data_IF_251967392319
#
_entry.id   IF_251967392319
#
_cell.length_a   1.000
_cell.length_b   1.000
_cell.length_c   1.000
_cell.angle_alpha   90.00
_cell.angle_beta   90.00
_cell.angle_gamma   90.00
#
_symmetry.space_group_name_H-M   'P 1'
#
loop_
_entity.id
_entity.type
_entity.pdbx_description
1 polymer ?
#
# COMPACT_ATOMS: atom_id res chain seq x y z
N UNK A 1 22.24 7.59 -4.82
CA UNK A 1 23.15 8.40 -6.34
C UNK A 1 22.13 9.00 -7.20
N UNK A 2 22.04 10.75 -7.34
CA UNK A 2 21.31 11.21 -8.21
C UNK A 2 21.76 11.18 -9.87
N UNK A 3 20.71 10.49 -10.64
CA UNK A 3 21.11 10.58 -11.63
C UNK A 3 20.69 11.44 -12.33
N UNK A 4 21.25 12.65 -12.86
CA UNK A 4 20.24 13.80 -13.60
C UNK A 4 19.37 13.65 -14.69
N UNK A 5 18.28 14.13 -14.91
CA UNK A 5 17.19 13.85 -15.82
C UNK A 5 17.58 14.06 -16.87
N UNK A 6 18.29 14.55 -17.19
CA UNK A 6 18.58 15.17 -18.79
C UNK A 6 19.55 14.07 -19.40
N UNK A 7 20.91 12.52 -18.36
CA UNK A 7 21.06 11.45 -18.50
C UNK A 7 20.14 10.91 -18.91
N UNK A 8 18.88 10.60 -18.16
CA UNK A 8 18.08 9.03 -18.47
C UNK A 8 17.34 10.18 -19.85
N UNK A 9 16.97 11.02 -20.12
CA UNK A 9 16.70 11.74 -21.43
C UNK A 9 17.50 11.21 -22.60
N UNK A 10 18.65 11.89 -22.44
CA UNK A 10 20.07 11.37 -23.46
C UNK A 10 19.76 9.51 -23.82
N UNK A 11 19.52 8.81 -22.62
CA UNK A 11 19.42 7.72 -22.52
C UNK A 11 18.50 6.70 -23.52
N UNK A 12 17.17 7.72 -23.34
CA UNK A 12 15.87 6.83 -23.75
C UNK A 12 16.06 7.87 -25.18
N UNK A 13 16.36 8.39 -25.86
CA UNK A 13 17.04 9.32 -27.20
C UNK A 13 17.55 7.74 -28.05
N UNK A 14 18.56 7.25 -27.53
CA UNK A 14 19.64 6.14 -27.60
C UNK A 14 18.65 4.92 -27.96
N UNK A 15 18.28 4.49 -27.13
CA UNK A 15 17.14 3.33 -26.95
C UNK A 15 15.99 3.60 -28.31
N UNK A 16 15.34 4.84 -28.42
CA UNK A 16 14.56 5.14 -29.47
C UNK A 16 15.33 4.86 -30.61
N UNK A 17 16.64 5.29 -31.04
CA UNK A 17 17.56 5.57 -32.28
C UNK A 17 17.55 3.56 -32.69
N UNK A 18 17.89 2.53 -31.40
CA UNK A 18 18.19 1.92 -31.20
C UNK A 18 17.04 0.68 -31.69
N UNK A 19 15.97 0.79 -31.26
CA UNK A 19 14.36 0.10 -31.80
C UNK A 19 14.60 0.27 -33.02
N UNK A 20 14.16 1.83 -33.49
CA UNK A 20 13.93 1.96 -34.82
C UNK A 20 14.97 1.38 -35.80
N UNK A 21 16.34 0.78 -35.63
CA UNK A 21 17.40 0.19 -35.94
C UNK A 21 17.34 -1.55 -36.28
N UNK A 22 16.28 -2.29 -35.14
CA UNK A 22 16.17 -2.95 -34.67
C UNK A 22 14.73 -3.43 -35.20
N UNK A 23 14.71 -5.03 -35.52
CA UNK A 23 13.60 -5.86 -36.24
C UNK A 23 13.06 -6.70 -35.19
N UNK A 24 11.58 -6.92 -34.56
CA UNK A 24 11.29 -8.07 -34.12
C UNK A 24 11.32 -7.63 -32.60
N UNK A 25 11.70 -8.57 -32.06
CA UNK A 25 11.78 -9.04 -30.51
C UNK A 25 12.67 -8.25 -29.83
N UNK A 26 13.54 -7.59 -30.49
CA UNK A 26 15.10 -6.56 -29.89
C UNK A 26 14.19 -5.13 -29.93
N UNK A 27 13.31 -4.54 -30.90
CA UNK A 27 12.53 -3.83 -30.74
C UNK A 27 11.84 -3.21 -30.04
N UNK A 28 11.33 -4.58 -29.37
CA UNK A 28 10.05 -4.46 -28.17
C UNK A 28 11.47 -4.45 -27.02
N UNK A 29 12.66 -5.20 -26.83
CA UNK A 29 13.56 -4.49 -25.95
C UNK A 29 13.64 -3.90 -25.42
N UNK A 30 13.87 -3.29 -26.49
CA UNK A 30 14.55 -1.56 -26.45
C UNK A 30 13.27 -0.64 -25.97
N UNK A 31 11.76 -1.21 -26.80
CA UNK A 31 10.72 0.00 -26.33
C UNK A 31 10.51 -0.38 -24.45
N UNK A 32 10.77 -1.65 -23.84
CA UNK A 32 10.88 -1.76 -22.65
C UNK A 32 11.41 -1.06 -21.76
N UNK A 33 12.75 -1.03 -22.72
CA UNK A 33 13.78 0.34 -21.50
C UNK A 33 13.57 1.43 -21.28
N UNK A 34 12.78 1.94 -22.41
CA UNK A 34 12.28 3.25 -22.63
C UNK A 34 11.33 3.53 -21.82
N UNK A 35 10.13 2.53 -21.55
CA UNK A 35 9.14 2.47 -20.64
C UNK A 35 9.44 2.62 -19.21
N UNK A 36 10.85 1.89 -18.89
CA UNK A 36 11.03 2.30 -17.51
C UNK A 36 11.87 2.85 -17.08
N UNK A 37 12.79 3.80 -17.78
CA UNK A 37 12.99 4.77 -17.93
C UNK A 37 12.53 6.16 -17.89
N UNK A 38 10.58 6.10 -18.36
CA UNK A 38 9.79 6.82 -18.10
C UNK A 38 9.23 6.72 -16.48
N UNK A 39 9.07 5.40 -16.16
CA UNK A 39 8.35 5.22 -14.82
C UNK A 39 9.02 5.64 -14.07
N UNK A 40 10.80 5.38 -13.78
CA UNK A 40 11.56 5.91 -13.14
C UNK A 40 11.82 7.91 -12.69
N UNK A 41 11.81 8.18 -14.07
CA UNK A 41 11.46 9.95 -13.77
C UNK A 41 10.23 10.36 -13.52
N UNK A 42 8.95 9.71 -13.20
CA UNK A 42 7.47 10.29 -13.06
C UNK A 42 7.44 9.51 -11.77
N UNK A 43 7.99 8.32 -11.01
CA UNK A 43 7.85 7.99 -9.53
C UNK A 43 8.59 9.06 -8.53
N UNK A 44 9.60 9.43 -9.31
CA UNK A 44 10.82 10.61 -8.59
C UNK A 44 10.28 12.10 -8.00
N UNK A 45 8.36 12.13 -8.78
CA UNK A 45 8.02 12.80 -8.53
C UNK A 45 6.81 12.47 -7.49
N UNK A 46 6.59 11.95 -7.43
CA UNK A 46 5.54 10.99 -6.44
C UNK A 46 5.66 10.90 -5.21
N UNK A 47 7.16 11.09 -4.80
CA UNK A 47 7.21 10.91 -2.74
C UNK A 47 7.14 12.08 -2.60
N UNK A 48 6.55 13.32 -2.73
CA UNK A 48 6.20 14.54 -2.27
C UNK A 48 4.34 14.29 -1.49
N UNK A 49 3.66 13.03 -1.48
CA UNK A 49 2.59 13.50 -1.36
C UNK A 49 2.65 13.30 0.49
N UNK A 50 2.34 14.02 1.01
CA UNK A 50 2.76 14.64 2.69
C UNK A 50 1.93 13.49 3.34
N UNK A 51 2.61 13.00 4.47
CA UNK A 51 2.04 11.77 4.92
C UNK A 51 0.53 12.72 5.78
N UNK A 52 -0.77 12.10 4.97
CA UNK A 52 -2.01 12.19 6.39
C UNK A 52 -2.05 11.30 6.79
N UNK A 53 -2.04 12.11 8.34
CA UNK A 53 -1.84 11.34 9.46
C UNK A 53 -3.80 10.42 9.38
N UNK A 54 -3.48 9.24 9.62
CA UNK A 54 -4.87 8.70 9.65
C UNK A 54 -6.11 9.11 10.42
N UNK A 55 -7.31 10.49 10.52
CA UNK A 55 -8.09 10.27 11.38
C UNK A 55 -9.32 9.55 11.70
N UNK A 56 -8.84 8.87 13.23
CA UNK A 56 -9.24 7.80 13.71
C UNK A 56 -11.23 9.04 13.92
N UNK A 57 -11.48 8.47 12.93
CA UNK A 57 -12.80 8.58 13.21
C UNK A 57 -13.73 7.70 14.31
N UNK A 58 -13.54 8.47 15.73
CA UNK A 58 -14.42 8.14 17.07
C UNK A 58 -15.77 8.26 16.58
N UNK A 59 -16.57 7.32 16.55
CA UNK A 59 -17.71 7.03 16.49
C UNK A 59 -18.72 6.71 17.28
N UNK A 60 -19.03 8.32 17.88
CA UNK A 60 -19.80 8.53 19.16
C UNK A 60 -21.26 8.38 19.14
N UNK A 61 -21.28 6.97 19.44
CA UNK A 61 -22.20 6.46 19.03
C UNK A 61 -23.57 7.25 20.43
N UNK A 62 -24.63 7.83 19.94
CA UNK A 62 -25.76 8.62 20.40
C UNK A 62 -26.64 7.45 20.93
N UNK A 63 -27.08 7.21 22.14
CA UNK A 63 -27.91 6.51 23.22
C UNK A 63 -29.14 6.85 22.80
N UNK A 64 -30.42 6.35 21.47
CA UNK A 64 -31.40 6.21 21.28
C UNK A 64 -32.25 6.16 23.21
N UNK A 65 -33.55 7.31 23.22
CA UNK A 65 -34.15 6.73 24.54
C UNK A 65 -35.35 5.57 24.14
N UNK A 66 -35.42 4.99 25.40
CA UNK A 66 -36.02 3.72 26.25
C UNK A 66 -37.58 3.56 25.50
N UNK A 67 -37.38 2.64 25.21
CA UNK A 67 -39.14 1.79 25.26
C UNK A 67 -38.77 0.28 26.75
N UNK A 68 -39.54 0.69 27.44
CA UNK A 68 -38.92 -0.19 29.03
C UNK A 68 -39.86 -1.76 28.66
N UNK A 69 -39.28 -2.61 29.24
CA UNK A 69 -39.54 -3.91 30.04
C UNK A 69 -38.29 -4.45 30.75
N UNK A 70 -39.14 -4.57 31.94
CA UNK A 70 -38.86 -5.79 33.00
C UNK A 70 -37.42 -5.59 33.64
N UNK A 71 -37.05 -5.75 35.02
CA UNK A 71 -35.66 -5.82 35.41
C UNK A 71 -34.85 -7.18 35.82
N UNK A 72 -33.96 -7.83 35.46
CA UNK A 72 -33.33 -8.80 36.13
C UNK A 72 -31.69 -8.40 36.32
N UNK A 73 -31.07 -8.40 37.13
CA UNK A 73 -30.32 -8.66 38.17
C UNK A 73 -28.63 -8.20 36.93
N UNK A 74 -28.05 -7.16 38.08
CA UNK A 74 -26.73 -6.57 37.56
C UNK A 74 -26.14 -7.74 37.71
N UNK A 75 -24.98 -8.37 36.25
CA UNK A 75 -24.15 -8.56 36.71
C UNK A 75 -22.86 -7.98 35.76
N UNK A 76 -22.01 -7.81 36.80
CA UNK A 76 -20.33 -7.20 36.92
C UNK A 76 -20.00 -8.64 35.84
N UNK A 77 -19.80 -8.51 34.86
CA UNK A 77 -18.81 -9.72 34.55
C UNK A 77 -18.13 -9.29 33.26
N UNK A 78 -16.52 -9.85 34.16
CA UNK A 78 -15.32 -10.05 32.86
C UNK A 78 -15.49 -9.80 31.45
N UNK A 79 -14.37 -9.74 30.61
CA UNK A 79 -14.54 -10.05 29.17
C UNK A 79 -14.33 -11.73 29.15
N UNK A 80 -15.22 -12.44 28.24
CA UNK A 80 -15.04 -13.50 27.98
C UNK A 80 -14.33 -13.71 27.32
N UNK A 81 -13.58 -14.56 27.30
CA UNK A 81 -12.39 -15.23 26.09
C UNK A 81 -12.68 -16.42 25.88
N UNK A 82 -12.86 -16.29 24.65
CA UNK A 82 -13.17 -17.65 23.67
C UNK A 82 -12.13 -18.27 23.66
N UNK A 83 -11.85 -19.48 24.30
CA UNK A 83 -11.24 -20.57 24.41
C UNK A 83 -11.27 -21.32 23.27
N UNK A 84 -10.37 -21.10 22.40
CA UNK A 84 -10.23 -22.05 21.34
C UNK A 84 -9.62 -23.29 21.44
N UNK A 85 -9.46 -24.78 21.79
CA UNK A 85 -9.14 -25.77 21.97
C UNK A 85 -8.17 -26.37 21.12
N UNK A 86 -7.63 -25.78 20.18
CA UNK A 86 -6.40 -26.57 19.40
C UNK A 86 -5.56 -25.58 19.00
N UNK A 87 -5.01 -24.59 20.02
CA UNK A 87 -4.11 -23.70 19.17
C UNK A 87 -2.45 -24.05 20.08
N UNK A 88 -1.93 -25.57 19.37
CA UNK A 88 -0.97 -25.54 19.66
C UNK A 88 0.77 -25.23 18.99
N UNK A 89 0.26 -23.95 18.79
CA UNK A 89 1.45 -23.52 18.16
C UNK A 89 2.03 -22.44 19.21
N UNK A 90 2.69 -22.36 18.74
CA UNK A 90 3.94 -21.49 19.48
C UNK A 90 4.28 -20.21 18.93
N UNK A 91 4.20 -19.14 19.93
CA UNK A 91 4.07 -17.68 18.56
C UNK A 91 4.91 -16.93 17.99
N UNK A 92 4.33 -17.25 16.74
CA UNK A 92 4.84 -16.83 15.49
C UNK A 92 5.26 -15.17 15.61
N UNK A 93 5.86 -14.94 16.85
CA UNK A 93 6.50 -13.49 16.69
C UNK A 93 8.03 -13.51 17.26
N UNK A 94 9.26 -14.45 16.74
CA UNK A 94 10.40 -14.84 17.67
C UNK A 94 11.32 -13.98 16.05
N UNK A 95 11.12 -13.18 15.47
CA UNK A 95 11.74 -11.81 14.72
C UNK A 95 11.34 -10.51 15.31
#
# INVERSE_FOLDING_TARGET
>A
MQISSDKILNKMANEVAKAKNSEGQKAKEHLLVVRALCDLLLDEQVETSAYVEPRLQSQVITPHPTMTVQPVAAVSGEPVYIKEEDANGNSLFDF
#
